data_IF_540052966646
#
_entry.id   IF_540052966646
#
_cell.length_a   1.000
_cell.length_b   1.000
_cell.length_c   1.000
_cell.angle_alpha   90.00
_cell.angle_beta   90.00
_cell.angle_gamma   90.00
#
_symmetry.space_group_name_H-M   'P 1'
#
loop_
_entity.id
_entity.type
_entity.pdbx_description
1 polymer ?
#
# COMPACT_ATOMS: atom_id res chain seq x y z
N UNK A 1 -15.85 8.63 -15.96
CA UNK A 1 -14.48 7.71 -15.38
C UNK A 1 -15.52 6.37 -15.41
N UNK A 2 -15.01 5.69 -15.85
CA UNK A 2 -15.63 4.22 -15.94
C UNK A 2 -15.58 3.51 -14.15
N UNK A 3 -14.64 3.43 -13.64
CA UNK A 3 -14.44 2.97 -12.02
C UNK A 3 -15.52 3.60 -10.94
N UNK A 4 -15.48 5.05 -11.22
CA UNK A 4 -16.36 5.71 -10.71
C UNK A 4 -17.68 5.45 -10.29
N UNK A 5 -18.32 4.81 -11.62
CA UNK A 5 -19.45 4.98 -12.16
C UNK A 5 -19.99 3.31 -11.79
N UNK A 6 -18.98 2.83 -11.86
CA UNK A 6 -19.61 0.81 -11.35
C UNK A 6 -18.90 0.61 -9.61
N UNK A 7 -18.09 1.39 -9.18
CA UNK A 7 -17.44 1.19 -7.58
C UNK A 7 -18.10 0.06 -6.85
N UNK A 8 -20.13 0.78 -6.77
CA UNK A 8 -20.50 -0.06 -5.93
C UNK A 8 -20.78 -1.24 -6.59
N UNK A 9 -20.56 -1.60 -7.31
CA UNK A 9 -20.33 -3.42 -8.14
C UNK A 9 -19.11 -3.78 -7.88
N UNK A 10 -17.88 -3.13 -8.45
CA UNK A 10 -16.31 -3.88 -8.63
C UNK A 10 -15.65 -4.06 -6.88
N UNK A 11 -16.01 -2.85 -6.30
CA UNK A 11 -15.11 -3.08 -4.92
C UNK A 11 -15.72 -4.12 -4.26
N UNK A 12 -17.33 -4.75 -3.78
CA UNK A 12 -17.31 -5.61 -3.27
C UNK A 12 -17.06 -6.87 -3.63
N UNK A 13 -17.17 -6.69 -5.13
CA UNK A 13 -16.87 -8.32 -5.89
C UNK A 13 -15.26 -8.61 -5.61
N UNK A 14 -14.39 -7.22 -5.85
CA UNK A 14 -13.00 -7.78 -6.08
C UNK A 14 -12.42 -7.54 -4.59
N UNK A 15 -12.85 -6.82 -3.52
CA UNK A 15 -12.20 -6.71 -2.40
C UNK A 15 -12.74 -7.84 -1.44
N UNK A 16 -13.79 -8.50 -1.74
CA UNK A 16 -14.46 -9.39 -0.50
C UNK A 16 -15.07 -10.90 -1.34
N UNK A 17 -16.01 -10.74 -2.59
CA UNK A 17 -16.22 -12.00 -3.24
C UNK A 17 -15.22 -12.56 -3.39
N UNK A 18 -14.55 -11.89 -4.76
CA UNK A 18 -12.70 -13.09 -5.17
C UNK A 18 -12.26 -13.16 -3.70
N UNK A 19 -11.48 -12.50 -3.05
CA UNK A 19 -10.92 -13.54 -2.26
C UNK A 19 -11.49 -14.05 -1.12
N UNK A 20 -12.72 -14.45 -1.20
CA UNK A 20 -13.40 -15.38 -0.09
C UNK A 20 -13.38 -16.76 -1.06
N UNK A 21 -13.81 -16.80 -2.73
CA UNK A 21 -14.45 -17.36 -3.23
C UNK A 21 -13.16 -18.57 -3.74
N UNK A 22 -12.46 -17.64 -3.80
CA UNK A 22 -11.18 -18.23 -4.74
C UNK A 22 -10.27 -19.41 -4.00
N UNK A 23 -9.82 -19.33 -2.36
CA UNK A 23 -9.73 -19.65 -1.38
C UNK A 23 -10.60 -21.47 -1.69
N UNK A 24 -11.92 -21.63 -1.42
CA UNK A 24 -12.57 -22.21 -1.60
C UNK A 24 -12.53 -23.11 -2.35
N UNK A 25 -12.36 -22.90 -4.31
CA UNK A 25 -12.74 -23.43 -5.09
C UNK A 25 -11.06 -23.89 -5.66
N UNK A 26 -10.16 -23.21 -5.15
CA UNK A 26 -8.58 -23.57 -6.25
C UNK A 26 -7.77 -24.45 -5.28
N UNK A 27 -8.10 -24.52 -3.84
CA UNK A 27 -7.15 -25.00 -2.91
C UNK A 27 -7.88 -25.83 -2.15
N UNK A 28 -9.56 -25.55 -1.74
CA UNK A 28 -10.22 -26.84 -1.20
C UNK A 28 -10.04 -25.73 0.38
N UNK A 29 -10.15 -24.87 0.49
CA UNK A 29 -10.17 -24.03 1.95
C UNK A 29 -11.55 -23.67 2.30
N UNK A 30 -11.75 -23.63 3.77
CA UNK A 30 -13.12 -23.79 4.61
C UNK A 30 -13.62 -22.27 3.94
N UNK A 31 -15.16 -21.98 4.06
CA UNK A 31 -15.91 -20.65 3.98
C UNK A 31 -15.40 -19.84 5.00
N UNK A 32 -15.27 -20.69 6.45
CA UNK A 32 -14.91 -19.28 7.49
C UNK A 32 -13.53 -18.75 7.56
N UNK A 33 -12.34 -19.85 7.31
CA UNK A 33 -10.68 -19.39 6.80
C UNK A 33 -10.85 -18.38 5.81
N UNK A 34 -11.41 -18.65 4.70
CA UNK A 34 -11.92 -17.78 3.54
C UNK A 34 -11.92 -16.46 3.89
N UNK A 35 -13.30 -16.08 4.62
CA UNK A 35 -13.85 -15.38 4.81
C UNK A 35 -13.28 -14.55 5.68
N UNK A 36 -12.41 -15.38 7.24
CA UNK A 36 -11.93 -14.35 8.34
C UNK A 36 -10.94 -14.26 7.59
N UNK A 37 -10.20 -14.96 7.29
CA UNK A 37 -8.68 -15.09 7.51
C UNK A 37 -7.86 -13.96 5.96
N UNK A 38 -8.25 -14.75 4.43
CA UNK A 38 -7.87 -14.50 3.08
C UNK A 38 -8.92 -13.07 3.02
N UNK A 39 -9.74 -12.84 3.60
CA UNK A 39 -11.10 -11.37 3.30
C UNK A 39 -11.05 -10.57 4.30
N UNK A 40 -11.18 -10.67 5.03
CA UNK A 40 -11.82 -9.77 6.51
C UNK A 40 -10.67 -9.16 7.43
N UNK A 41 -9.07 -9.92 7.43
CA UNK A 41 -8.19 -9.70 7.88
C UNK A 41 -7.17 -9.13 7.08
N UNK A 42 -7.09 -9.68 6.04
CA UNK A 42 -6.00 -9.23 4.16
C UNK A 42 -7.01 -7.24 4.60
N UNK A 43 -8.20 -7.29 4.70
CA UNK A 43 -8.81 -6.09 4.35
C UNK A 43 -8.15 -4.88 5.55
N UNK A 44 -8.80 -5.45 6.81
CA UNK A 44 -8.51 -4.85 8.04
C UNK A 44 -6.63 -4.27 8.20
N UNK A 45 -6.01 -5.49 7.63
CA UNK A 45 -4.31 -5.27 7.83
C UNK A 45 -3.84 -4.50 6.58
N UNK A 46 -4.46 -4.05 5.49
CA UNK A 46 -4.17 -3.28 4.16
C UNK A 46 -4.80 -2.14 4.87
N UNK A 47 -5.91 -1.99 5.11
CA UNK A 47 -6.21 -0.23 5.81
C UNK A 47 -5.86 0.14 6.98
N UNK A 48 -5.21 -0.57 7.66
CA UNK A 48 -4.41 0.31 8.91
C UNK A 48 -2.98 0.17 8.39
N UNK A 49 -2.39 -0.29 7.25
CA UNK A 49 -0.96 0.10 6.94
C UNK A 49 -0.79 0.73 5.97
N UNK A 50 -2.05 1.83 5.17
CA UNK A 50 -2.60 2.86 4.78
C UNK A 50 -2.55 3.74 5.57
N UNK A 51 -3.13 3.57 6.86
CA UNK A 51 -3.57 4.62 8.04
C UNK A 51 -1.97 4.95 8.70
N UNK A 52 -1.38 4.03 8.69
CA UNK A 52 0.21 4.10 9.20
C UNK A 52 1.04 5.36 8.24
N UNK A 53 0.72 5.46 6.79
CA UNK A 53 1.46 6.41 5.85
C UNK A 53 0.59 7.97 6.58
N UNK A 54 -0.50 7.70 6.97
CA UNK A 54 -1.14 9.53 7.49
C UNK A 54 -0.93 9.40 8.84
N UNK A 55 -0.67 8.61 9.47
CA UNK A 55 -0.08 8.71 10.85
C UNK A 55 0.86 8.64 11.11
N UNK A 56 1.27 7.12 11.54
CA UNK A 56 2.95 6.64 11.75
C UNK A 56 3.98 7.79 11.03
N UNK A 57 3.75 7.50 9.66
CA UNK A 57 4.87 8.42 9.14
C UNK A 57 4.60 9.77 8.93
N UNK A 58 3.90 10.33 9.81
CA UNK A 58 3.64 12.13 10.18
C UNK A 58 4.15 12.38 11.31
N UNK A 59 4.54 11.14 12.16
CA UNK A 59 5.21 11.42 13.69
C UNK A 59 6.77 10.82 14.07
N UNK A 60 6.47 9.68 13.51
CA UNK A 60 8.32 8.72 13.50
C UNK A 60 8.71 8.63 12.63
N UNK A 61 10.21 8.56 13.01
CA UNK A 61 11.41 8.68 11.74
C UNK A 61 12.09 10.25 12.01
N UNK A 62 12.92 10.65 10.77
CA UNK A 62 13.63 11.46 10.58
C UNK A 62 13.10 12.56 9.37
N UNK A 63 13.82 13.63 9.52
CA UNK A 63 12.85 14.62 8.12
C UNK A 63 14.21 15.76 7.60
N UNK A 64 14.97 14.76 7.12
CA UNK A 64 16.15 15.27 6.14
C UNK A 64 16.19 16.53 4.90
N UNK A 65 14.75 16.61 4.28
CA UNK A 65 14.50 17.25 3.27
C UNK A 65 13.90 18.77 3.78
N UNK A 66 12.60 18.86 4.42
CA UNK A 66 11.84 19.99 4.92
C UNK A 66 11.82 19.39 6.50
N UNK A 67 12.51 20.26 7.45
CA UNK A 67 11.83 19.83 9.36
C UNK A 67 11.18 20.56 9.63
N UNK A 68 10.83 22.01 8.64
CA UNK A 68 9.99 22.24 9.12
C UNK A 68 8.10 21.99 9.12
N UNK A 69 8.10 20.54 8.49
CA UNK A 69 6.78 20.03 8.15
C UNK A 69 6.29 18.82 8.88
N UNK A 70 5.13 18.07 9.17
CA UNK A 70 5.04 17.21 9.79
C UNK A 70 5.68 15.49 9.52
N UNK A 71 5.63 15.49 7.71
CA UNK A 71 6.11 13.80 7.35
C UNK A 71 7.58 13.65 7.68
N UNK A 72 7.31 12.30 8.11
CA UNK A 72 8.99 11.53 8.55
C UNK A 72 9.39 10.63 7.85
N UNK A 73 10.72 10.08 7.52
CA UNK A 73 11.41 8.95 6.79
C UNK A 73 10.95 7.88 7.63
N UNK A 74 10.11 6.90 7.34
CA UNK A 74 9.86 6.07 8.48
C UNK A 74 9.80 4.37 7.72
N UNK A 75 10.99 3.75 7.47
CA UNK A 75 11.62 2.84 7.42
C UNK A 75 10.53 1.97 7.33
N UNK A 76 9.86 1.46 8.47
CA UNK A 76 8.89 0.32 8.59
C UNK A 76 7.53 0.78 8.33
N UNK A 77 7.35 1.86 7.65
CA UNK A 77 5.72 2.56 7.23
C UNK A 77 6.69 1.88 6.07
N UNK A 78 7.35 2.16 5.47
CA UNK A 78 8.21 1.70 4.01
C UNK A 78 7.80 0.27 4.21
N UNK A 79 8.59 -0.51 4.38
CA UNK A 79 8.32 -1.91 4.43
C UNK A 79 6.90 -2.36 4.14
N UNK A 80 6.10 -2.04 5.21
CA UNK A 80 4.31 -2.70 4.98
C UNK A 80 3.77 -2.04 3.87
N UNK A 81 4.01 -0.73 3.36
CA UNK A 81 3.36 0.00 2.21
C UNK A 81 4.47 0.06 1.09
N UNK A 82 5.15 -0.37 1.07
CA UNK A 82 5.72 -0.89 0.06
C UNK A 82 6.25 0.34 -0.61
N UNK A 83 6.69 1.20 -0.35
CA UNK A 83 7.67 2.46 -0.99
C UNK A 83 6.95 3.53 0.07
N UNK A 84 5.66 3.77 0.49
CA UNK A 84 5.31 4.95 1.00
C UNK A 84 5.60 5.45 1.88
N UNK A 85 6.13 4.80 2.88
CA UNK A 85 7.12 5.32 4.21
C UNK A 85 8.15 6.55 4.03
N UNK A 86 8.73 6.78 2.79
CA UNK A 86 9.84 7.81 2.48
C UNK A 86 8.82 8.84 2.21
N UNK A 87 8.15 9.21 3.17
CA UNK A 87 7.40 10.76 3.31
C UNK A 87 7.82 11.44 3.21
N UNK A 88 8.77 12.02 4.53
CA UNK A 88 9.37 13.52 3.95
C UNK A 88 9.59 13.80 2.91
N UNK A 89 10.07 12.94 1.65
CA UNK A 89 10.86 13.27 0.38
C UNK A 89 9.57 13.13 -0.29
N UNK A 90 8.39 12.86 -0.23
CA UNK A 90 7.76 12.37 -1.07
C UNK A 90 6.81 13.87 -0.85
N UNK A 91 6.31 14.93 0.58
CA UNK A 91 5.52 15.64 0.53
C UNK A 91 7.30 16.73 0.08
N UNK A 92 7.98 16.96 0.17
CA UNK A 92 8.83 18.01 -0.37
C UNK A 92 8.87 18.01 -2.05
N UNK A 93 8.71 16.55 -2.69
CA UNK A 93 8.74 16.29 -4.28
C UNK A 93 7.54 15.65 -4.44
N UNK A 94 6.44 16.03 -4.72
CA UNK A 94 5.64 15.31 -4.57
C UNK A 94 5.16 15.00 -6.36
N UNK A 95 6.09 15.51 -7.29
CA UNK A 95 6.02 14.94 -8.52
C UNK A 95 6.92 14.05 -8.73
N UNK A 96 7.61 13.08 -8.03
CA UNK A 96 8.75 12.19 -8.15
C UNK A 96 7.79 11.06 -8.05
N UNK A 97 7.71 10.31 -9.09
CA UNK A 97 7.24 9.05 -9.23
C UNK A 97 7.61 7.86 -8.20
N UNK A 98 9.36 7.80 -8.04
CA UNK A 98 9.44 7.48 -7.28
C UNK A 98 9.46 7.15 -5.95
N UNK A 99 8.79 8.52 -5.11
CA UNK A 99 8.41 9.22 -4.22
C UNK A 99 9.81 8.78 -2.62
N UNK A 100 11.07 8.48 -2.75
CA UNK A 100 11.86 8.13 -2.54
C UNK A 100 13.32 8.83 -2.95
N UNK A 101 14.26 9.73 -2.43
CA UNK A 101 15.79 9.63 -2.93
C UNK A 101 16.77 8.50 -3.13
N UNK A 102 16.56 7.50 -1.94
CA UNK A 102 17.76 6.67 -1.90
C UNK A 102 17.16 5.18 -2.71
N UNK A 103 18.39 4.84 -2.70
CA UNK A 103 18.66 2.92 -3.75
C UNK A 103 18.00 2.38 -4.39
N UNK A 104 18.72 1.31 -5.15
CA UNK A 104 17.98 0.39 -6.01
C UNK A 104 16.80 -0.43 -5.28
N UNK A 105 15.96 0.71 -4.92
CA UNK A 105 14.38 -0.40 -4.48
C UNK A 105 14.59 -0.76 -3.38
N UNK A 106 15.47 -0.25 -2.22
CA UNK A 106 15.46 -0.64 -0.57
C UNK A 106 14.04 -0.04 0.09
N UNK A 107 13.63 -0.66 0.27
CA UNK A 107 12.07 -0.83 1.05
C UNK A 107 11.51 0.44 0.20
N UNK A 108 10.94 0.08 -1.56
CA UNK A 108 10.31 0.22 -2.16
C UNK A 108 9.67 -0.19 -3.68
N UNK A 109 9.12 -1.19 -3.22
CA UNK A 109 8.86 -2.08 -4.10
C UNK A 109 7.96 -1.49 -5.23
N UNK A 110 7.02 -0.59 -4.79
CA UNK A 110 6.06 0.60 -6.06
C UNK A 110 7.30 0.77 -7.49
N UNK A 111 8.16 1.50 -6.93
CA UNK A 111 9.25 1.97 -7.77
C UNK A 111 9.61 0.44 -8.55
N UNK A 112 9.83 -0.81 -7.76
CA UNK A 112 10.66 -1.86 -8.36
C UNK A 112 9.78 -2.22 -9.76
N UNK A 113 8.44 -1.91 -9.43
CA UNK A 113 7.06 -3.00 -9.82
C UNK A 113 7.08 -1.61 -11.54
N UNK A 114 7.17 -0.39 -11.30
CA UNK A 114 7.11 0.73 -12.15
C UNK A 114 7.92 0.41 -13.42
N UNK A 115 9.10 0.25 -13.10
CA UNK A 115 10.65 0.47 -13.77
C UNK A 115 10.55 -1.01 -14.12
N UNK A 116 9.67 -1.93 -13.92
CA UNK A 116 9.68 -3.24 -14.51
C UNK A 116 8.95 -2.99 -16.12
N UNK A 117 7.88 -2.25 -15.52
CA UNK A 117 6.63 -2.46 -16.50
C UNK A 117 7.03 -1.08 -17.55
N UNK A 118 7.95 -0.36 -17.15
CA UNK A 118 8.41 0.55 -18.15
C UNK A 118 9.50 -0.03 -18.83
N UNK A 119 10.05 -1.50 -19.07
CA UNK A 119 10.83 -2.34 -19.78
C UNK A 119 10.26 -2.88 -20.83
N UNK A 120 9.22 -3.18 -20.83
CA UNK A 120 7.96 -4.77 -21.17
C UNK A 120 7.25 -3.62 -22.04
#
# INVERSE_FOLDING_TARGET
MWQLKHYNILMPLACFILPTVIPMYFWNETFINSWFVATMFRWCFLLNVTWCVNSAAHKFGGRPYDKNINPSQCPSVSAFAFGEGWHNYHHVFPWDYKTAEWGNYSLNLTTAFIDFFAKI
#
